data_IF_822797855549
#
_entry.id   IF_822797855549
#
_cell.length_a   1.000
_cell.length_b   1.000
_cell.length_c   1.000
_cell.angle_alpha   90.00
_cell.angle_beta   90.00
_cell.angle_gamma   90.00
#
_symmetry.space_group_name_H-M   'P 1'
#
loop_
_entity.id
_entity.type
_entity.pdbx_description
1 polymer ?
#
# COMPACT_ATOMS: atom_id res chain seq x y z
N UNK A 1 22.26 16.72 -9.70
CA UNK A 1 22.63 15.84 -9.81
C UNK A 1 22.18 14.39 -9.74
N UNK A 2 21.82 13.81 -11.30
CA UNK A 2 20.86 12.27 -10.75
C UNK A 2 21.96 11.56 -9.87
N UNK A 3 22.65 11.83 -9.44
CA UNK A 3 23.06 10.95 -8.16
C UNK A 3 22.55 11.23 -6.80
N UNK A 4 22.67 12.63 -7.01
CA UNK A 4 21.68 13.15 -5.53
C UNK A 4 20.37 12.73 -5.61
N UNK A 5 19.44 12.64 -6.34
CA UNK A 5 18.42 12.22 -6.54
C UNK A 5 18.04 10.77 -6.00
N UNK A 6 19.27 10.16 -6.43
CA UNK A 6 18.77 8.63 -6.75
C UNK A 6 19.23 8.32 -4.95
N UNK A 7 20.48 9.15 -4.40
CA UNK A 7 20.70 8.64 -2.62
C UNK A 7 19.40 9.09 -1.94
N UNK A 8 18.89 10.48 -1.90
CA UNK A 8 17.88 10.68 -1.67
C UNK A 8 16.28 9.69 -1.58
N UNK A 9 15.94 9.19 -2.88
CA UNK A 9 15.42 8.11 -3.06
C UNK A 9 15.26 6.95 -2.08
N UNK A 10 16.43 6.67 -2.11
CA UNK A 10 17.16 5.55 -1.26
C UNK A 10 16.87 5.83 0.26
N UNK A 11 17.15 7.05 0.75
CA UNK A 11 17.30 7.34 1.85
C UNK A 11 15.76 7.43 2.32
N UNK A 12 15.08 8.07 1.65
CA UNK A 12 13.49 8.27 2.04
C UNK A 12 13.04 6.73 1.94
N UNK A 13 13.26 5.71 1.17
CA UNK A 13 12.86 4.38 1.53
C UNK A 13 13.62 3.74 2.84
N UNK A 14 14.30 3.93 3.19
CA UNK A 14 15.13 3.26 4.24
C UNK A 14 14.17 4.15 5.50
N UNK A 15 13.85 5.32 5.19
CA UNK A 15 13.12 6.01 6.28
C UNK A 15 11.91 5.18 6.47
N UNK A 16 10.70 5.38 5.51
CA UNK A 16 9.89 4.31 5.56
C UNK A 16 9.82 3.28 5.73
N UNK A 17 10.71 2.19 5.65
CA UNK A 17 10.96 1.11 6.23
C UNK A 17 11.31 0.73 7.32
N UNK A 18 12.24 2.05 8.13
CA UNK A 18 12.30 1.77 9.91
C UNK A 18 10.49 2.78 9.98
N UNK A 19 10.32 3.71 9.95
CA UNK A 19 8.92 4.07 10.02
C UNK A 19 7.83 3.24 10.22
N UNK A 20 7.64 2.31 9.33
CA UNK A 20 6.45 1.06 8.89
C UNK A 20 6.99 -0.15 10.26
N UNK A 21 8.32 -0.21 10.59
CA UNK A 21 8.59 -1.28 11.80
C UNK A 21 7.98 -0.83 13.10
N UNK A 22 8.71 0.67 12.85
CA UNK A 22 8.63 1.13 14.80
C UNK A 22 6.73 1.39 14.76
N UNK A 23 6.02 1.74 13.67
CA UNK A 23 4.99 1.56 14.03
C UNK A 23 3.41 0.45 13.94
N UNK A 24 4.31 -0.48 13.51
CA UNK A 24 3.91 -2.09 13.17
C UNK A 24 4.20 -2.49 14.64
N UNK A 25 5.91 -2.07 15.50
CA UNK A 25 5.97 -2.66 16.42
C UNK A 25 5.48 -2.34 17.90
N UNK A 26 4.96 -1.24 17.90
CA UNK A 26 4.73 0.00 18.91
C UNK A 26 3.33 -0.68 19.06
N UNK A 27 2.22 -1.05 17.54
CA UNK A 27 0.76 -0.82 17.49
C UNK A 27 0.68 -2.79 19.02
N UNK A 28 1.54 -3.75 18.65
CA UNK A 28 1.88 -4.86 18.99
C UNK A 28 2.13 -4.50 20.65
N UNK A 29 2.97 -3.85 20.80
CA UNK A 29 3.40 -3.74 22.26
C UNK A 29 2.12 -2.84 23.41
N UNK A 30 1.49 -1.86 22.48
CA UNK A 30 0.40 -0.61 22.87
C UNK A 30 -1.04 -1.58 22.83
N UNK A 31 -1.00 -2.79 22.27
CA UNK A 31 -2.49 -2.92 22.02
C UNK A 31 -2.81 -4.13 21.80
N UNK A 32 -2.17 -4.72 21.24
CA UNK A 32 -2.05 -6.45 20.99
C UNK A 32 -2.03 -7.45 22.23
N UNK A 33 -0.87 -7.24 22.96
CA UNK A 33 0.38 -7.56 23.37
C UNK A 33 -0.41 -7.64 25.21
N UNK A 34 -0.71 -6.17 25.55
CA UNK A 34 -1.42 -6.06 26.47
C UNK A 34 -3.07 -6.74 26.47
N UNK A 35 -3.63 -6.95 25.88
CA UNK A 35 -5.35 -7.13 25.42
C UNK A 35 -5.28 -8.74 25.00
N UNK A 36 -4.18 -9.23 24.83
CA UNK A 36 -4.32 -10.87 24.78
C UNK A 36 -4.87 -11.50 23.41
N UNK A 37 -5.40 -10.64 22.46
CA UNK A 37 -6.09 -10.41 21.36
C UNK A 37 -5.16 -11.37 20.51
N UNK A 38 -6.43 -12.77 20.24
CA UNK A 38 -5.35 -13.73 18.96
C UNK A 38 -5.35 -12.94 17.80
N UNK A 39 -4.10 -12.74 17.07
CA UNK A 39 -4.07 -12.61 15.92
C UNK A 39 -3.21 -13.79 14.74
N UNK A 40 -3.11 -12.72 13.57
CA UNK A 40 -2.82 -13.25 12.35
C UNK A 40 -1.29 -13.57 12.10
N UNK A 41 -0.93 -13.78 11.01
CA UNK A 41 0.73 -13.86 10.93
C UNK A 41 1.65 -14.65 12.03
N UNK A 42 2.39 -14.72 11.38
CA UNK A 42 3.59 -15.68 12.24
C UNK A 42 3.55 -15.88 13.53
N UNK A 43 3.27 -14.60 14.37
CA UNK A 43 2.71 -14.87 15.87
C UNK A 43 2.05 -16.00 15.88
N UNK A 44 0.61 -15.41 15.30
CA UNK A 44 -0.75 -16.61 15.40
C UNK A 44 -0.37 -18.21 15.01
N UNK A 45 0.05 -18.19 14.01
CA UNK A 45 0.90 -19.57 13.32
C UNK A 45 1.76 -20.15 14.38
N UNK A 46 2.94 -19.31 15.37
CA UNK A 46 3.63 -19.93 16.25
C UNK A 46 2.75 -20.40 17.70
N UNK A 47 1.55 -19.61 18.04
CA UNK A 47 0.61 -19.78 18.80
C UNK A 47 0.05 -21.09 18.98
N UNK A 48 -0.33 -21.50 17.39
CA UNK A 48 -0.83 -22.19 17.17
C UNK A 48 -0.60 -23.76 17.23
N UNK A 49 0.82 -23.49 16.62
CA UNK A 49 2.12 -24.79 16.81
C UNK A 49 2.61 -25.00 18.40
N UNK A 50 2.54 -23.78 19.33
CA UNK A 50 3.05 -24.17 20.65
C UNK A 50 2.23 -24.66 21.34
N UNK A 51 0.07 -24.74 21.08
CA UNK A 51 -0.58 -25.23 21.22
C UNK A 51 -0.46 -27.07 21.09
N UNK A 52 -0.22 -27.53 20.03
CA UNK A 52 -0.96 -28.57 19.49
C UNK A 52 0.64 -29.62 19.33
N UNK A 53 1.62 -29.15 19.12
CA UNK A 53 3.19 -29.68 19.13
C UNK A 53 3.78 -29.16 20.52
N UNK A 54 3.87 -28.46 21.48
CA UNK A 54 4.64 -28.18 21.86
C UNK A 54 6.01 -26.94 21.88
N UNK A 55 5.66 -26.70 20.52
CA UNK A 55 6.92 -25.89 20.20
C UNK A 55 7.30 -24.74 20.96
N UNK A 56 8.27 -24.08 21.32
CA UNK A 56 8.95 -23.25 21.56
C UNK A 56 8.62 -21.92 20.46
N UNK A 57 7.98 -21.13 20.76
CA UNK A 57 7.31 -19.74 20.12
C UNK A 57 8.30 -19.17 19.29
N UNK A 58 9.52 -18.84 20.02
CA UNK A 58 10.52 -18.10 19.39
C UNK A 58 11.13 -18.65 18.51
N UNK A 59 11.49 -20.18 18.64
CA UNK A 59 12.13 -21.19 17.63
C UNK A 59 11.26 -21.18 16.72
N UNK A 60 10.15 -21.55 16.89
CA UNK A 60 8.82 -21.37 15.63
C UNK A 60 8.82 -20.14 14.59
N UNK A 61 8.97 -19.22 15.35
CA UNK A 61 8.86 -17.74 14.87
C UNK A 61 10.26 -17.65 14.37
N UNK A 62 11.02 -18.29 14.40
CA UNK A 62 12.61 -17.73 14.08
C UNK A 62 12.89 -18.84 12.54
N UNK A 63 12.59 -20.01 12.83
CA UNK A 63 12.40 -21.02 11.60
C UNK A 63 11.63 -20.34 10.39
N UNK A 64 10.19 -20.18 10.73
CA UNK A 64 9.82 -19.82 9.80
C UNK A 64 10.03 -18.21 9.27
N UNK A 65 10.35 -17.29 9.67
CA UNK A 65 11.15 -15.84 9.30
C UNK A 65 11.90 -16.37 8.58
N UNK A 66 13.05 -17.43 8.61
CA UNK A 66 14.18 -17.99 8.22
C UNK A 66 13.85 -18.99 6.72
N UNK A 67 12.80 -19.28 7.06
CA UNK A 67 12.14 -20.08 5.62
C UNK A 67 11.49 -19.23 4.42
N UNK A 68 10.44 -18.69 5.05
CA UNK A 68 9.86 -17.70 3.84
C UNK A 68 11.00 -16.51 3.53
N UNK A 69 12.19 -15.74 4.71
CA UNK A 69 13.25 -15.15 3.89
C UNK A 69 13.94 -15.89 2.66
N UNK A 70 14.14 -16.99 2.95
CA UNK A 70 14.86 -17.62 1.78
C UNK A 70 14.02 -18.19 0.78
N UNK A 71 12.67 -18.02 0.62
CA UNK A 71 11.78 -18.05 -0.26
C UNK A 71 11.08 -16.83 -1.03
N UNK A 72 11.80 -15.98 -0.23
CA UNK A 72 11.48 -14.25 -0.55
C UNK A 72 12.80 -13.76 -1.54
N UNK A 73 13.69 -14.45 -1.31
CA UNK A 73 14.96 -14.36 -1.57
C UNK A 73 15.10 -15.38 -3.26
N UNK A 74 14.63 -16.04 -3.15
CA UNK A 74 14.51 -16.93 -4.73
C UNK A 74 13.57 -16.62 -5.39
N UNK A 75 12.39 -16.02 -5.09
CA UNK A 75 11.47 -15.56 -5.86
C UNK A 75 11.13 -14.29 -6.15
N UNK A 76 12.11 -13.56 -4.80
CA UNK A 76 11.40 -12.13 -5.20
C UNK A 76 12.45 -11.05 -5.96
N UNK A 77 13.93 -11.84 -5.13
CA UNK A 77 15.22 -11.48 -5.78
C UNK A 77 15.88 -10.76 -4.87
N UNK A 78 17.42 -10.24 -4.53
CA UNK A 78 18.25 -10.04 -4.09
C UNK A 78 18.03 -8.64 -3.10
N UNK A 79 17.15 -7.52 -3.91
CA UNK A 79 17.12 -6.01 -3.72
C UNK A 79 15.90 -5.93 -2.38
N UNK A 80 14.89 -7.25 -2.48
CA UNK A 80 13.75 -7.00 -2.05
C UNK A 80 14.66 -8.28 -0.77
N UNK A 81 15.49 -8.95 -0.61
CA UNK A 81 16.18 -9.93 0.40
C UNK A 81 16.94 -9.18 1.10
N UNK A 82 17.56 -8.02 0.68
CA UNK A 82 18.77 -7.04 1.84
C UNK A 82 17.66 -6.03 2.22
N UNK A 83 16.26 -5.33 1.53
CA UNK A 83 15.37 -4.75 2.72
C UNK A 83 14.77 -5.67 3.71
N UNK A 84 14.57 -6.69 3.15
CA UNK A 84 13.95 -7.68 4.32
C UNK A 84 14.95 -7.96 5.28
N UNK A 85 15.69 -8.57 5.30
CA UNK A 85 16.95 -8.45 6.21
C UNK A 85 17.06 -7.28 7.04
N UNK A 86 16.64 -6.16 6.63
CA UNK A 86 16.71 -4.93 7.94
C UNK A 86 15.54 -4.91 8.82
N UNK A 87 14.63 -5.39 8.15
CA UNK A 87 13.05 -5.23 8.58
C UNK A 87 13.13 -6.81 9.60
N UNK A 88 13.98 -7.54 9.09
CA UNK A 88 13.91 -8.45 10.26
C UNK A 88 14.72 -8.84 11.88
N UNK A 89 16.27 -7.93 11.53
CA UNK A 89 16.36 -7.33 12.45
C UNK A 89 15.64 -6.30 13.67
N UNK A 90 15.43 -5.38 12.67
CA UNK A 90 14.83 -3.90 13.19
C UNK A 90 13.69 -3.85 13.90
N UNK A 91 12.43 -4.82 13.84
CA UNK A 91 11.59 -5.25 14.14
C UNK A 91 11.58 -6.22 15.68
N UNK A 92 13.02 -6.77 15.62
CA UNK A 92 12.56 -7.35 17.51
C UNK A 92 13.61 -6.18 18.16
N UNK A 93 14.22 -5.36 17.48
CA UNK A 93 14.98 -4.72 18.33
C UNK A 93 13.95 -3.08 18.85
N UNK A 94 13.02 -2.80 17.78
CA UNK A 94 12.08 -2.01 18.11
C UNK A 94 10.88 -2.55 19.21
N UNK A 95 10.90 -3.80 19.00
CA UNK A 95 9.70 -4.10 20.14
C UNK A 95 10.18 -4.43 21.09
N UNK A 96 11.54 -4.61 21.38
CA UNK A 96 12.26 -4.55 22.73
C UNK A 96 12.47 -3.19 23.12
N UNK A 97 12.56 -2.41 22.39
CA UNK A 97 12.89 -0.77 22.86
C UNK A 97 11.18 -0.24 23.39
N UNK A 98 10.16 -0.90 22.80
CA UNK A 98 8.71 -0.22 23.37
C UNK A 98 8.31 -0.97 24.50
N UNK A 99 8.97 -2.18 24.60
CA UNK A 99 8.96 -2.68 26.20
C UNK A 99 9.43 -2.22 26.99
N UNK A 100 10.16 -1.37 26.78
CA UNK A 100 11.18 -0.66 28.05
C UNK A 100 9.83 0.64 28.91
N UNK A 101 8.80 0.64 28.39
CA UNK A 101 7.68 1.89 28.48
C UNK A 101 6.55 1.28 28.87
N UNK A 102 6.35 0.64 30.01
CA UNK A 102 5.29 0.08 30.87
C UNK A 102 4.23 1.19 30.78
N UNK A 103 3.94 2.36 30.40
CA UNK A 103 3.14 3.32 29.89
C UNK A 103 2.30 3.19 29.06
N UNK A 104 3.31 2.37 27.91
CA UNK A 104 2.25 2.15 26.56
C UNK A 104 1.78 1.17 26.78
N UNK A 105 2.17 0.18 27.52
CA UNK A 105 1.14 -1.02 27.69
C UNK A 105 -0.15 -0.86 28.57
N UNK A 106 -0.48 0.24 28.82
CA UNK A 106 -1.25 0.90 30.23
C UNK A 106 -2.47 1.86 29.61
N UNK A 107 -2.40 2.37 28.52
CA UNK A 107 -2.70 3.37 27.88
C UNK A 107 -3.88 3.00 27.15
N UNK A 108 -4.69 1.82 27.36
CA UNK A 108 -6.02 1.34 27.55
C UNK A 108 -6.50 -0.36 27.77
N UNK A 109 -7.48 -0.37 28.45
CA UNK A 109 -7.92 -1.84 28.66
C UNK A 109 -9.26 -1.74 28.11
N UNK A 110 -9.59 -1.22 27.04
CA UNK A 110 -10.45 -1.40 26.22
C UNK A 110 -10.23 -2.58 25.60
N UNK A 111 -10.98 -3.77 24.88
CA UNK A 111 -10.50 -4.55 23.99
C UNK A 111 -11.12 -3.90 22.69
N UNK A 112 -12.27 -3.61 22.62
CA UNK A 112 -12.18 -2.83 21.28
C UNK A 112 -11.36 -1.91 20.91
N UNK A 113 -10.93 -0.51 21.29
CA UNK A 113 -10.19 0.25 21.26
C UNK A 113 -8.63 -0.28 20.73
N UNK A 114 -7.96 -1.69 21.70
CA UNK A 114 -6.81 -1.99 21.43
C UNK A 114 -7.26 -2.72 20.06
N UNK A 115 -8.18 -3.30 19.37
CA UNK A 115 -8.64 -3.81 18.07
C UNK A 115 -8.71 -2.86 17.27
N UNK A 116 -9.49 -1.72 17.21
CA UNK A 116 -9.43 -0.66 16.38
C UNK A 116 -8.03 -0.19 15.91
N UNK A 117 -7.52 0.42 17.08
CA UNK A 117 -6.20 1.17 16.74
C UNK A 117 -5.31 0.34 16.99
N UNK A 118 -4.94 -1.02 17.22
CA UNK A 118 -4.17 -1.84 16.82
C UNK A 118 -4.11 -2.35 15.13
N UNK A 119 -4.88 -2.70 15.03
CA UNK A 119 -5.59 -3.03 13.46
C UNK A 119 -4.93 -1.96 12.91
N UNK A 120 -5.44 -0.86 12.63
CA UNK A 120 -5.10 0.30 12.28
C UNK A 120 -3.73 0.56 11.97
N UNK A 121 -2.99 0.63 13.11
CA UNK A 121 -1.63 1.13 13.03
C UNK A 121 -0.49 -0.59 12.44
N UNK A 122 -1.26 -2.10 12.48
CA UNK A 122 -0.62 -2.33 11.87
C UNK A 122 -0.80 -2.89 10.56
N UNK A 123 -1.69 -2.38 9.94
CA UNK A 123 -2.17 -2.28 8.34
C UNK A 123 -1.52 -0.99 7.86
N UNK A 124 -1.18 -0.13 8.33
CA UNK A 124 -0.46 0.80 8.06
C UNK A 124 1.01 0.49 8.15
N UNK A 125 1.16 -0.03 9.27
CA UNK A 125 2.67 -0.12 9.38
C UNK A 125 3.35 -1.29 8.34
N UNK A 126 2.83 -2.46 7.76
CA UNK A 126 3.05 -3.03 6.96
C UNK A 126 2.71 -2.93 5.63
N UNK A 127 1.50 -2.32 5.59
CA UNK A 127 1.72 -1.09 4.09
C UNK A 127 2.73 -0.58 3.41
N UNK A 128 3.14 0.13 4.96
CA UNK A 128 4.06 1.31 4.32
C UNK A 128 5.90 0.36 4.10
N UNK A 129 6.01 -0.31 4.98
CA UNK A 129 6.98 -1.30 4.43
C UNK A 129 6.83 -2.18 3.21
N UNK A 130 5.73 -2.75 2.70
CA UNK A 130 5.38 -3.51 1.47
C UNK A 130 5.83 -2.65 0.53
N UNK A 131 4.78 -1.07 0.50
CA UNK A 131 5.31 0.05 -0.35
C UNK A 131 6.86 0.74 -0.50
N UNK A 132 7.62 0.44 0.09
CA UNK A 132 9.06 0.60 0.62
C UNK A 132 9.74 -0.67 -0.59
N UNK A 133 9.12 -1.55 -0.85
CA UNK A 133 9.86 -2.66 -1.80
C UNK A 133 10.14 -3.58 -0.85
N UNK A 134 9.98 -3.46 0.60
CA UNK A 134 10.87 -4.65 1.77
C UNK A 134 9.53 -5.41 2.10
N UNK A 135 9.58 -6.29 3.19
CA UNK A 135 8.30 -6.51 3.93
C UNK A 135 9.13 -6.81 5.54
N UNK A 136 8.11 -7.29 6.13
CA UNK A 136 8.57 -7.20 7.92
C UNK A 136 9.08 -8.41 8.05
N UNK A 137 9.07 -9.05 7.56
CA UNK A 137 10.06 -10.63 7.57
C UNK A 137 9.04 -10.99 7.88
N UNK A 138 8.24 -12.31 7.42
CA UNK A 138 7.03 -13.60 8.26
C UNK A 138 5.99 -13.50 6.98
N UNK A 139 5.05 -13.74 7.57
CA UNK A 139 3.48 -14.17 6.95
C UNK A 139 3.53 -13.27 5.54
N UNK A 140 4.23 -11.75 5.30
CA UNK A 140 3.87 -10.92 4.16
C UNK A 140 4.70 -11.33 3.37
N UNK A 141 5.11 -11.82 3.15
CA UNK A 141 6.20 -12.66 1.91
C UNK A 141 5.33 -13.66 1.04
N UNK A 142 4.98 -14.84 1.89
CA UNK A 142 3.80 -15.85 0.96
C UNK A 142 2.89 -14.83 0.09
N UNK A 143 2.26 -13.99 0.40
CA UNK A 143 1.43 -12.88 -0.09
C UNK A 143 2.25 -12.02 -1.49
N UNK A 144 3.37 -11.82 -0.97
CA UNK A 144 4.16 -11.39 -2.03
C UNK A 144 4.59 -11.84 -3.13
N UNK A 145 4.89 -13.25 -2.72
CA UNK A 145 5.47 -14.46 -4.08
C UNK A 145 4.02 -14.76 -4.64
N UNK A 146 3.16 -14.57 -3.86
CA UNK A 146 1.84 -15.12 -4.91
C UNK A 146 1.52 -14.12 -6.01
N UNK A 147 1.45 -12.49 -5.41
CA UNK A 147 1.23 -11.41 -6.29
C UNK A 147 2.62 -11.37 -7.46
N UNK A 148 4.03 -12.15 -7.03
CA UNK A 148 4.55 -12.07 -8.40
C UNK A 148 4.50 -13.06 -9.31
N UNK A 149 4.03 -13.97 -8.87
CA UNK A 149 4.10 -15.62 -9.84
C UNK A 149 2.66 -15.69 -10.35
N UNK A 150 1.56 -15.18 -9.08
CA UNK A 150 -0.14 -15.01 -9.79
C UNK A 150 -0.78 -14.18 -10.11
N UNK A 151 -0.02 -13.12 -9.83
CA UNK A 151 -0.97 -11.27 -9.53
C UNK A 151 -1.77 -11.40 -8.96
N UNK A 152 -1.55 -11.85 -7.81
CA UNK A 152 -2.88 -12.09 -6.60
C UNK A 152 -2.96 -10.46 -5.92
N UNK A 153 -4.30 -10.02 -5.43
CA UNK A 153 -3.98 -9.00 -4.50
C UNK A 153 -2.98 -8.95 -3.07
N UNK A 154 -2.29 -8.30 -2.68
CA UNK A 154 -1.54 -8.53 -1.51
C UNK A 154 -2.33 -8.90 0.14
N UNK A 155 -2.97 -7.78 -0.06
CA UNK A 155 -4.03 -7.23 0.70
C UNK A 155 -5.12 -8.85 0.74
N UNK A 156 -6.09 -9.34 0.14
CA UNK A 156 -6.74 -10.11 -0.28
C UNK A 156 -6.18 -11.74 0.35
N UNK A 157 -4.38 -12.05 0.01
CA UNK A 157 -3.96 -13.05 -0.22
C UNK A 157 -3.65 -13.31 1.38
N UNK A 158 -3.14 -12.01 2.09
CA UNK A 158 -2.93 -12.01 3.47
C UNK A 158 -3.99 -12.10 4.29
N UNK A 159 -5.43 -11.48 4.25
CA UNK A 159 -6.24 -12.18 4.59
C UNK A 159 -6.84 -12.84 4.25
N UNK A 160 -6.70 -14.24 3.40
CA UNK A 160 -7.26 -15.40 3.57
C UNK A 160 -6.36 -16.55 4.55
N UNK A 161 -4.85 -16.16 4.59
CA UNK A 161 -3.71 -16.47 5.40
C UNK A 161 -4.03 -16.37 6.62
N UNK A 162 -4.15 -14.89 6.96
CA UNK A 162 -4.25 -14.62 8.59
C UNK A 162 -5.31 -15.13 8.86
N UNK A 163 -6.67 -15.29 7.82
CA UNK A 163 -7.78 -16.08 8.58
C UNK A 163 -8.23 -17.50 8.81
N UNK A 164 -7.46 -18.00 7.90
CA UNK A 164 -6.95 -19.21 7.84
C UNK A 164 -6.41 -19.57 9.48
N UNK A 165 -5.25 -18.90 9.97
CA UNK A 165 -4.41 -18.93 11.19
C UNK A 165 -5.31 -18.58 12.53
N UNK A 166 -6.15 -17.59 12.41
CA UNK A 166 -7.49 -17.60 13.50
C UNK A 166 -8.12 -18.60 13.52
N UNK A 167 -8.79 -19.08 12.43
CA UNK A 167 -9.35 -20.19 12.50
C UNK A 167 -8.78 -21.25 13.28
N UNK A 168 -7.26 -21.58 13.12
CA UNK A 168 -6.67 -22.69 13.95
C UNK A 168 -6.72 -22.02 15.50
N UNK A 169 -6.61 -21.00 15.87
CA UNK A 169 -6.91 -20.76 17.16
C UNK A 169 -7.80 -20.71 17.66
N UNK A 170 -8.60 -20.66 16.68
CA UNK A 170 -10.68 -20.52 17.35
C UNK A 170 -10.75 -21.81 18.48
N UNK A 171 -10.08 -23.03 17.71
CA UNK A 171 -9.86 -24.38 18.39
C UNK A 171 -9.63 -24.62 20.07
N UNK A 172 -8.81 -23.49 20.41
CA UNK A 172 -8.28 -23.31 21.84
C UNK A 172 -8.91 -21.53 22.85
N UNK A 173 -9.13 -20.75 22.20
CA UNK A 173 -9.58 -19.59 22.29
C UNK A 173 -10.94 -19.36 22.64
N UNK A 174 -11.31 -18.42 23.33
CA UNK A 174 -12.51 -17.97 23.63
C UNK A 174 -13.29 -17.74 22.89
N UNK A 175 -14.35 -17.39 22.69
CA UNK A 175 -15.38 -16.91 21.49
C UNK A 175 -15.22 -14.94 21.58
N UNK A 176 -14.95 -14.73 22.62
CA UNK A 176 -14.53 -13.43 22.91
C UNK A 176 -13.36 -13.00 21.86
N UNK A 177 -12.20 -13.64 22.62
CA UNK A 177 -10.74 -13.11 21.75
C UNK A 177 -10.91 -13.50 20.38
N UNK A 178 -11.74 -14.68 19.62
CA UNK A 178 -11.71 -15.36 18.50
C UNK A 178 -12.57 -14.28 17.59
N UNK A 179 -13.71 -13.26 18.18
CA UNK A 179 -14.28 -12.01 17.26
C UNK A 179 -13.60 -11.05 17.64
N UNK A 180 -13.05 -10.90 18.28
CA UNK A 180 -12.03 -9.29 18.42
C UNK A 180 -10.84 -10.04 17.54
N UNK A 181 -10.30 -10.80 17.32
CA UNK A 181 -8.97 -11.41 16.28
C UNK A 181 -9.29 -11.62 14.80
N UNK A 182 -11.02 -11.63 14.47
CA UNK A 182 -11.42 -11.59 13.49
C UNK A 182 -11.43 -10.09 12.98
N UNK A 183 -12.34 -9.28 13.58
CA UNK A 183 -12.02 -8.00 13.67
C UNK A 183 -11.00 -7.04 12.97
N UNK A 184 -9.86 -7.62 13.91
CA UNK A 184 -8.80 -7.73 13.98
C UNK A 184 -8.18 -7.58 12.61
N UNK A 185 -8.32 -8.59 12.02
CA UNK A 185 -7.73 -9.57 10.57
C UNK A 185 -8.42 -8.48 9.86
N UNK A 186 -10.00 -8.38 9.87
CA UNK A 186 -9.99 -7.53 9.06
C UNK A 186 -9.93 -5.58 8.73
N UNK A 187 -9.81 -5.09 10.06
CA UNK A 187 -9.31 -3.95 10.02
C UNK A 187 -7.58 -3.73 9.22
N UNK A 188 -6.87 -5.11 9.70
CA UNK A 188 -5.83 -4.55 9.41
C UNK A 188 -5.28 -4.48 7.59
N UNK A 189 -6.13 -5.59 7.23
CA UNK A 189 -6.22 -5.91 5.89
C UNK A 189 -6.73 -4.90 4.94
N UNK A 190 -7.89 -4.68 5.45
CA UNK A 190 -8.90 -3.39 4.92
C UNK A 190 -7.40 -1.90 5.28
N UNK A 191 -7.17 -1.90 5.99
CA UNK A 191 -6.18 -0.14 6.11
C UNK A 191 -4.90 -0.45 5.00
N UNK A 192 -4.15 -2.21 5.39
CA UNK A 192 -3.38 -2.20 3.98
C UNK A 192 -3.23 -2.15 3.10
N UNK A 193 -4.45 -2.38 2.40
CA UNK A 193 -5.03 -2.47 1.51
C UNK A 193 -5.02 -1.06 0.59
N UNK A 194 -5.53 -0.29 1.45
CA UNK A 194 -6.12 1.53 1.26
C UNK A 194 -4.28 1.86 1.54
N UNK A 195 -3.57 2.04 2.23
CA UNK A 195 -2.27 2.25 1.95
C UNK A 195 -1.37 1.71 0.73
N UNK A 196 -1.63 0.34 0.23
CA UNK A 196 -1.32 -0.07 -0.85
C UNK A 196 -1.70 0.84 -1.72
N UNK A 197 -2.30 1.12 -2.31
CA UNK A 197 -3.00 2.16 -3.36
C UNK A 197 -3.21 3.32 -3.42
N UNK A 198 -2.54 3.94 -1.94
CA UNK A 198 -2.24 5.59 -2.00
C UNK A 198 -1.72 5.96 -2.94
N UNK A 199 -1.93 6.96 -3.87
CA UNK A 199 -1.47 7.31 -5.13
C UNK A 199 -0.75 7.07 -6.27
N UNK A 200 -1.83 5.45 -6.23
CA UNK A 200 -1.50 5.02 -7.22
C UNK A 200 -2.78 5.50 -8.38
N UNK A 201 -3.91 6.11 -7.93
CA UNK A 201 -4.72 6.17 -8.52
C UNK A 201 -4.45 7.52 -9.64
N UNK A 202 -5.18 7.05 -10.82
CA UNK A 202 -5.17 7.57 -11.97
C UNK A 202 -6.38 8.82 -11.87
N UNK A 203 -6.70 9.96 -12.72
CA UNK A 203 -7.99 10.41 -12.66
C UNK A 203 -7.89 10.52 -14.46
N UNK A 204 -9.14 10.37 -15.14
CA UNK A 204 -9.35 10.75 -16.64
C UNK A 204 -10.16 12.00 -16.14
N UNK A 205 -10.09 13.15 -17.04
CA UNK A 205 -10.07 14.38 -17.34
C UNK A 205 -11.00 14.69 -18.66
N UNK A 206 -12.27 14.74 -18.63
CA UNK A 206 -12.69 15.32 -19.91
C UNK A 206 -12.91 16.31 -19.91
N UNK A 207 -12.15 17.29 -20.79
CA UNK A 207 -12.65 18.59 -21.19
C UNK A 207 -13.51 19.21 -22.43
N UNK A 208 -14.60 20.00 -22.31
CA UNK A 208 -15.31 20.54 -23.18
C UNK A 208 -14.99 21.96 -22.83
N UNK A 209 -14.29 22.53 -24.08
CA UNK A 209 -14.02 24.40 -24.63
C UNK A 209 -14.04 24.56 -25.56
N UNK A 210 -14.33 25.94 -25.88
CA UNK A 210 -13.85 26.39 -26.89
C UNK A 210 -12.16 26.70 -27.35
N UNK A 211 -11.76 26.58 -26.42
CA UNK A 211 -10.35 27.16 -26.12
C UNK A 211 -10.11 25.29 -26.22
N UNK A 212 -10.04 24.47 -26.78
CA UNK A 212 -9.43 23.28 -26.73
C UNK A 212 -8.25 22.81 -26.76
N UNK A 213 -7.65 23.95 -27.91
CA UNK A 213 -6.35 23.85 -28.68
C UNK A 213 -5.52 24.20 -27.31
N UNK A 214 -5.64 25.30 -27.27
CA UNK A 214 -4.50 26.19 -26.08
C UNK A 214 -4.50 25.24 -24.93
N UNK A 215 -5.72 24.80 -24.32
CA UNK A 215 -5.77 23.87 -22.95
C UNK A 215 -4.68 22.78 -23.67
N UNK A 216 -4.90 22.14 -24.80
CA UNK A 216 -3.91 20.63 -25.60
C UNK A 216 -2.89 20.99 -25.32
N UNK A 217 -1.93 22.50 -25.78
CA UNK A 217 -1.42 22.44 -25.41
C UNK A 217 -0.05 22.99 -24.71
N UNK A 218 -1.38 23.83 -23.14
CA UNK A 218 -0.41 23.82 -22.18
C UNK A 218 -0.74 22.50 -21.14
N UNK A 219 -1.40 21.24 -21.53
CA UNK A 219 -0.99 19.90 -20.97
C UNK A 219 -0.07 19.56 -21.33
N UNK A 220 0.41 19.08 -22.73
CA UNK A 220 1.68 18.66 -22.98
C UNK A 220 2.88 19.86 -22.97
N UNK A 221 2.87 20.65 -22.31
CA UNK A 221 4.32 21.40 -22.11
C UNK A 221 4.25 21.77 -20.91
N UNK A 222 3.18 22.16 -19.97
CA UNK A 222 3.47 22.04 -18.59
C UNK A 222 3.13 21.14 -17.27
N UNK A 223 2.45 20.24 -18.17
CA UNK A 223 2.33 18.68 -17.26
C UNK A 223 3.07 17.33 -17.88
N UNK A 224 3.50 17.83 -19.25
CA UNK A 224 4.38 16.79 -20.21
C UNK A 224 3.29 15.19 -20.13
N UNK A 225 2.45 15.59 -20.39
CA UNK A 225 0.81 14.24 -20.17
C UNK A 225 0.23 14.65 -21.90
N UNK A 226 -0.34 13.31 -22.05
CA UNK A 226 -0.60 13.05 -23.84
C UNK A 226 -2.26 13.28 -23.42
N UNK A 227 -2.86 13.51 -24.20
CA UNK A 227 -4.31 13.97 -24.37
C UNK A 227 -4.87 13.31 -25.96
N UNK A 228 -6.16 12.73 -26.08
CA UNK A 228 -7.14 12.57 -27.21
C UNK A 228 -7.78 13.71 -27.47
N UNK A 229 -7.90 13.70 -28.61
CA UNK A 229 -9.30 14.54 -28.95
C UNK A 229 -10.39 13.45 -29.20
N UNK A 230 -11.53 13.47 -28.53
CA UNK A 230 -12.96 12.84 -29.19
C UNK A 230 -13.70 13.62 -30.19
N UNK A 231 -13.98 13.33 -31.68
CA UNK A 231 -15.35 14.16 -32.05
C UNK A 231 -16.32 14.08 -31.52
N UNK A 232 -17.06 15.11 -30.98
CA UNK A 232 -17.98 14.89 -30.36
C UNK A 232 -18.91 16.29 -31.48
N UNK A 233 -20.44 15.94 -31.16
CA UNK A 233 -21.12 17.24 -31.65
C UNK A 233 -21.65 17.60 -30.34
N UNK A 234 -22.29 19.29 -30.13
CA UNK A 234 -22.86 19.73 -29.20
C UNK A 234 -24.25 19.64 -28.79
N UNK A 235 -25.09 18.97 -28.13
CA UNK A 235 -26.02 18.86 -27.95
C UNK A 235 -27.68 19.38 -28.59
N UNK A 236 -27.37 21.07 -27.92
CA UNK A 236 -27.93 21.38 -28.43
C UNK A 236 -27.92 22.76 -29.91
N UNK A 237 -26.53 23.27 -29.57
CA UNK A 237 -25.93 23.91 -31.04
C UNK A 237 -26.02 23.25 -32.11
N UNK A 238 -25.84 21.83 -31.48
CA UNK A 238 -25.57 20.87 -32.90
C UNK A 238 -24.12 21.06 -33.67
N UNK A 239 -23.13 21.92 -32.76
CA UNK A 239 -21.58 22.23 -33.40
C UNK A 239 -20.77 21.18 -33.20
N UNK A 240 -19.76 20.83 -34.16
CA UNK A 240 -18.87 19.59 -33.99
C UNK A 240 -17.91 20.60 -33.23
N UNK A 241 -17.29 20.12 -31.28
CA UNK A 241 -16.92 20.72 -30.80
C UNK A 241 -16.06 19.36 -29.62
N UNK A 242 -14.88 19.18 -30.46
CA UNK A 242 -14.09 18.14 -29.37
C UNK A 242 -13.85 17.89 -28.17
N UNK A 243 -14.17 17.06 -27.52
CA UNK A 243 -13.88 16.80 -26.41
C UNK A 243 -11.93 16.26 -25.97
N UNK A 244 -11.37 17.11 -24.99
CA UNK A 244 -10.23 16.79 -25.12
C UNK A 244 -10.24 15.70 -23.28
N UNK A 245 -9.40 14.58 -23.66
CA UNK A 245 -9.61 13.35 -22.95
C UNK A 245 -7.84 13.66 -22.69
N UNK A 246 -7.84 13.58 -21.26
CA UNK A 246 -6.32 13.14 -20.52
C UNK A 246 -6.31 12.42 -19.29
N UNK A 247 -5.10 11.48 -19.14
CA UNK A 247 -5.21 10.55 -17.86
C UNK A 247 -4.00 11.59 -17.15
N UNK A 248 -4.03 11.63 -16.05
CA UNK A 248 -3.06 12.55 -15.15
C UNK A 248 -3.43 11.91 -13.59
N UNK A 249 -2.00 11.97 -12.58
CA UNK A 249 -2.45 11.34 -11.30
C UNK A 249 -3.45 12.44 -10.67
N UNK A 250 -3.76 11.84 -9.41
CA UNK A 250 -4.32 12.68 -8.52
C UNK A 250 -3.34 13.82 -8.01
N UNK A 251 -2.37 13.77 -8.14
CA UNK A 251 -1.65 14.91 -8.09
C UNK A 251 -1.33 16.40 -8.76
N UNK A 252 -1.22 15.98 -9.78
CA UNK A 252 -1.16 16.78 -11.46
C UNK A 252 -2.44 17.46 -11.49
N UNK A 253 -3.85 16.80 -10.86
CA UNK A 253 -5.69 17.00 -11.04
C UNK A 253 -5.77 18.86 -10.70
N UNK A 254 -5.19 19.15 -9.35
CA UNK A 254 -4.89 20.80 -9.45
C UNK A 254 -4.07 21.84 -10.16
N UNK A 255 -2.66 21.06 -10.29
CA UNK A 255 -2.71 21.88 -11.71
C UNK A 255 -2.90 21.84 -13.10
N UNK A 256 -3.58 20.75 -13.24
CA UNK A 256 -4.55 20.45 -14.50
C UNK A 256 -5.73 21.52 -14.45
N UNK A 257 -6.23 21.49 -13.14
CA UNK A 257 -7.82 22.24 -13.16
C UNK A 257 -6.98 24.02 -12.99
N UNK A 258 -6.51 24.14 -12.65
CA UNK A 258 -6.05 25.04 -12.68
C UNK A 258 -5.31 25.59 -14.11
N UNK A 259 -4.86 25.39 -14.90
CA UNK A 259 -4.17 25.35 -16.28
C UNK A 259 -5.54 25.40 -17.63
N UNK A 260 -6.75 24.76 -17.06
CA UNK A 260 -8.10 24.69 -17.83
C UNK A 260 -8.50 25.67 -17.45
N UNK A 261 -8.83 26.39 -16.39
CA UNK A 261 -9.41 27.77 -15.40
C UNK A 261 -8.78 29.02 -15.73
N UNK A 262 -7.35 28.74 -16.38
CA UNK A 262 -6.77 30.04 -16.35
C UNK A 262 -6.71 30.32 -17.88
N UNK A 263 -7.14 29.59 -18.73
CA UNK A 263 -7.28 29.54 -20.34
C UNK A 263 -8.90 29.56 -20.30
N UNK A 264 -9.36 28.92 -20.24
CA UNK A 264 -11.27 29.36 -20.84
C UNK A 264 -11.41 29.24 -19.49
N UNK A 265 -12.31 29.94 -18.17
CA UNK A 265 -13.00 30.40 -16.91
C UNK A 265 -14.27 29.49 -17.15
N UNK A 266 -15.03 29.17 -18.65
CA UNK A 266 -16.11 28.99 -18.82
C UNK A 266 -16.17 27.09 -19.27
N UNK A 267 -14.91 26.47 -19.33
CA UNK A 267 -14.76 25.09 -19.41
C UNK A 267 -15.36 24.15 -18.47
N UNK A 268 -16.20 23.08 -19.39
CA UNK A 268 -16.71 22.18 -18.90
C UNK A 268 -15.44 20.46 -18.55
N UNK A 269 -15.54 20.15 -16.78
CA UNK A 269 -14.32 19.74 -17.04
C UNK A 269 -15.06 18.07 -15.95
N UNK A 270 -15.16 17.02 -16.79
CA UNK A 270 -15.43 15.71 -15.75
C UNK A 270 -14.76 15.46 -16.10
N UNK A 271 -14.32 14.94 -14.19
CA UNK A 271 -13.50 14.26 -13.40
C UNK A 271 -13.75 12.97 -13.18
N UNK A 272 -13.17 11.40 -14.27
CA UNK A 272 -13.58 10.33 -13.21
C UNK A 272 -12.04 9.34 -12.98
N UNK A 273 -11.94 8.63 -11.74
CA UNK A 273 -11.09 8.19 -11.23
C UNK A 273 -11.09 6.86 -12.32
N UNK A 274 -10.02 6.59 -12.47
CA UNK A 274 -9.02 5.64 -13.31
C UNK A 274 -8.40 4.25 -12.32
N UNK A 275 -9.43 3.25 -12.09
CA UNK A 275 -8.81 2.36 -11.18
C UNK A 275 -7.39 2.14 -12.10
N UNK A 276 -7.40 1.66 -13.11
CA UNK A 276 -6.38 1.14 -13.55
C UNK A 276 -5.67 2.16 -15.03
N UNK A 277 -4.54 2.29 -14.96
CA UNK A 277 -4.10 2.56 -16.22
C UNK A 277 -2.80 2.05 -17.01
N UNK A 278 -2.86 1.57 -18.24
CA UNK A 278 -1.58 0.98 -18.75
C UNK A 278 -1.64 1.43 -19.89
N UNK A 279 0.14 1.53 -20.17
CA UNK A 279 0.65 1.89 -21.32
C UNK A 279 1.98 3.41 -21.29
N UNK A 280 1.98 3.57 -22.45
CA UNK A 280 3.39 4.55 -22.02
C UNK A 280 2.79 5.78 -21.23
N UNK A 281 4.12 6.00 -20.29
CA UNK A 281 3.99 6.85 -19.25
C UNK A 281 3.29 6.65 -18.27
N UNK A 282 2.79 5.92 -18.06
CA UNK A 282 2.18 5.53 -16.70
C UNK A 282 2.76 3.85 -16.55
N UNK A 283 3.10 2.87 -16.81
CA UNK A 283 3.47 1.35 -16.97
C UNK A 283 4.77 0.87 -17.50
N UNK A 284 4.91 2.03 -18.67
CA UNK A 284 5.81 1.38 -19.61
C UNK A 284 7.00 3.07 -19.82
N UNK A 285 7.84 3.23 -20.60
CA UNK A 285 8.99 4.69 -20.49
C UNK A 285 8.18 5.00 -21.40
N UNK A 286 7.92 6.56 -21.40
CA UNK A 286 7.62 7.29 -22.67
C UNK A 286 8.59 7.58 -23.56
N UNK A 287 7.90 7.16 -24.84
CA UNK A 287 8.17 7.03 -25.78
C UNK A 287 8.25 8.87 -26.47
N UNK A 288 9.08 9.33 -26.49
CA UNK A 288 8.10 10.92 -27.09
C UNK A 288 8.92 10.29 -28.76
N UNK A 289 7.49 9.90 -29.58
CA UNK A 289 7.59 10.41 -31.01
C UNK A 289 7.49 11.65 -31.16
N UNK A 290 8.54 11.94 -31.49
CA UNK A 290 8.27 13.55 -32.30
C UNK A 290 7.01 13.51 -33.70
N UNK A 291 6.40 14.22 -33.43
CA UNK A 291 5.49 14.51 -34.28
C UNK A 291 6.66 15.61 -35.84
N UNK A 292 6.34 15.09 -36.39
CA UNK A 292 7.17 15.71 -37.84
C UNK A 292 6.33 17.13 -38.65
N UNK A 293 5.37 17.35 -37.58
CA UNK A 293 4.72 18.52 -37.83
C UNK A 293 4.89 19.65 -36.82
N UNK A 294 5.29 19.35 -35.59
CA UNK A 294 5.67 20.44 -34.42
C UNK A 294 6.95 21.29 -34.93
#
# INVERSE_FOLDING_TARGET
SPKLHHTLKNLFRIFLILFGNALYSLAVVAFILPSGIITGGTTGLALASAHWFHTPITAFVLCFNVLTFLLGLFVLGWKFAATTLLSTFLYPILLAFWQQFPALSSLTKDAMLCTILGGMMIGAGIGIVIRAGASTGGMDIPPLILKKLFHLPVSATLYVFDFSILILQMFFSDIEESLYGILLVMIYTFVLDKVLVIGTHQARADIVSSHYEEIRQAIFTRLDRGCTLLNATTGYLQTDQPVLMTVVSRREMASLNQIVMEIDPHAFLIISDANEVKGSGFTSTKIHKKNPNL
#
